data_IF_728707745631
#
_entry.id   IF_728707745631
#
_cell.length_a   1.000
_cell.length_b   1.000
_cell.length_c   1.000
_cell.angle_alpha   90.00
_cell.angle_beta   90.00
_cell.angle_gamma   90.00
#
_symmetry.space_group_name_H-M   'P 1'
#
loop_
_entity.id
_entity.type
_entity.pdbx_description
1 polymer ?
#
# COMPACT_ATOMS: atom_id res chain seq x y z
N UNK A 1 6.42 -20.80 0.86
CA UNK A 1 6.27 -19.60 -0.01
C UNK A 1 6.06 -19.09 0.62
N UNK A 2 6.27 -17.90 0.92
CA UNK A 2 5.51 -16.77 2.00
C UNK A 2 4.16 -16.03 0.83
N UNK A 3 3.38 -15.87 1.91
CA UNK A 3 2.16 -15.70 0.66
C UNK A 3 1.36 -13.84 1.44
N UNK A 4 2.03 -13.00 0.40
CA UNK A 4 1.53 -11.34 0.33
C UNK A 4 0.59 -11.64 0.46
N UNK A 5 -0.90 -11.61 1.40
CA UNK A 5 -2.57 -11.71 0.70
C UNK A 5 -3.03 -10.29 0.67
N UNK A 6 -2.02 -9.63 1.89
CA UNK A 6 -2.81 -8.24 2.35
C UNK A 6 -2.06 -7.15 0.84
N UNK A 7 -0.97 -7.04 0.51
CA UNK A 7 -0.40 -6.25 -0.75
C UNK A 7 -0.90 -7.00 -1.90
N UNK A 8 -1.47 -8.28 -2.04
CA UNK A 8 -2.00 -8.61 -3.39
C UNK A 8 -3.21 -8.36 -3.13
N UNK A 9 -4.10 -7.65 -2.72
CA UNK A 9 -5.35 -7.82 -1.82
C UNK A 9 -5.68 -6.02 -2.53
N UNK A 10 -4.51 -5.34 -1.86
CA UNK A 10 -4.20 -3.77 -2.06
C UNK A 10 -3.96 -3.77 -3.53
N UNK A 11 -2.69 -4.51 -4.15
CA UNK A 11 -2.59 -4.22 -5.15
C UNK A 11 -3.58 -3.87 -6.56
N UNK A 12 -4.19 -5.06 -6.11
CA UNK A 12 -5.99 -5.61 -6.65
C UNK A 12 -6.78 -3.99 -6.38
N UNK A 13 -6.65 -3.50 -5.58
CA UNK A 13 -7.56 -2.29 -5.20
C UNK A 13 -6.99 -1.38 -6.00
N UNK A 14 -5.93 -1.39 -6.12
CA UNK A 14 -5.28 0.11 -6.64
C UNK A 14 -5.38 0.18 -8.33
N UNK A 15 -5.31 -1.44 -8.95
CA UNK A 15 -5.16 -1.73 -10.18
C UNK A 15 -6.94 -1.34 -10.54
N UNK A 16 -7.90 -1.39 -9.72
CA UNK A 16 -9.42 -1.42 -9.82
C UNK A 16 -9.50 0.23 -10.01
N UNK A 17 -8.92 1.59 -8.66
CA UNK A 17 -8.68 2.57 -9.44
C UNK A 17 -8.05 2.91 -11.02
N UNK A 18 -7.03 2.01 -10.82
CA UNK A 18 -6.18 2.43 -12.08
C UNK A 18 -6.96 2.16 -13.31
N UNK A 19 -7.85 0.99 -13.32
CA UNK A 19 -8.53 0.70 -15.01
C UNK A 19 -9.81 1.62 -14.70
N UNK A 20 -10.21 2.62 -13.83
CA UNK A 20 -11.53 3.61 -13.89
C UNK A 20 -10.79 4.99 -14.53
N UNK A 21 -9.44 5.45 -14.03
CA UNK A 21 -8.50 6.80 -14.41
C UNK A 21 -7.93 6.14 -15.64
N UNK A 22 -7.97 4.97 -16.51
CA UNK A 22 -6.67 4.97 -17.38
C UNK A 22 -5.34 5.09 -17.40
N UNK A 23 -5.20 4.12 -16.02
CA UNK A 23 -3.75 4.30 -15.83
C UNK A 23 -3.28 2.97 -15.62
N UNK A 24 -2.42 2.35 -16.63
CA UNK A 24 -1.39 1.17 -16.45
C UNK A 24 -1.85 0.48 -14.87
N UNK A 25 -2.05 -0.97 -15.10
CA UNK A 25 -2.17 -1.85 -13.71
C UNK A 25 -0.80 -2.22 -13.35
N UNK A 26 -0.65 -2.46 -12.24
CA UNK A 26 0.54 -2.95 -11.53
C UNK A 26 0.09 -4.71 -11.68
N UNK A 27 1.34 -5.31 -11.97
CA UNK A 27 1.43 -6.48 -11.83
C UNK A 27 2.69 -7.49 -10.91
N UNK A 28 2.74 -8.34 -10.80
CA UNK A 28 3.83 -8.80 -10.28
C UNK A 28 4.53 -10.11 -11.13
N UNK A 29 5.50 -10.36 -11.02
CA UNK A 29 6.50 -9.25 -9.55
C UNK A 29 6.84 -8.05 -10.33
N UNK A 30 6.63 -7.75 -9.22
CA UNK A 30 6.71 -6.24 -8.80
C UNK A 30 7.94 -5.05 -9.69
N UNK A 31 7.81 -4.31 -10.28
CA UNK A 31 9.08 -3.58 -10.83
C UNK A 31 9.50 -2.19 -9.74
N UNK A 32 10.67 -2.58 -9.43
CA UNK A 32 11.01 -0.56 -8.39
C UNK A 32 9.84 0.32 -9.18
N UNK A 33 9.38 1.04 -10.04
CA UNK A 33 8.30 1.83 -10.00
C UNK A 33 7.39 1.61 -9.35
N UNK A 34 6.60 0.90 -9.30
CA UNK A 34 5.72 0.01 -8.65
C UNK A 34 5.55 -0.08 -7.34
N UNK A 35 6.80 -0.71 -6.81
CA UNK A 35 7.18 -0.73 -5.40
C UNK A 35 7.14 1.04 -4.90
N UNK A 36 7.95 1.60 -5.51
CA UNK A 36 8.17 3.29 -4.83
C UNK A 36 6.79 4.34 -4.97
N UNK A 37 5.65 3.69 -5.87
CA UNK A 37 4.43 4.25 -6.41
C UNK A 37 3.57 3.75 -5.36
N UNK A 38 3.06 2.52 -4.68
CA UNK A 38 2.78 1.50 -3.60
C UNK A 38 3.02 2.21 -2.53
N UNK A 39 4.26 2.36 -1.78
CA UNK A 39 5.17 3.10 -0.88
C UNK A 39 4.78 4.51 -1.11
N UNK A 40 4.44 5.47 -1.93
CA UNK A 40 4.22 6.28 -2.31
C UNK A 40 2.43 6.93 -1.44
N UNK A 41 1.66 5.81 -1.86
CA UNK A 41 0.38 5.91 -1.74
C UNK A 41 0.04 5.76 -0.23
N UNK A 42 0.48 4.27 0.39
CA UNK A 42 0.34 3.73 1.37
C UNK A 42 0.81 5.12 2.64
N UNK A 43 1.72 5.26 2.36
CA UNK A 43 2.32 7.00 3.02
C UNK A 43 1.68 7.83 3.30
N UNK A 44 0.69 8.75 1.84
CA UNK A 44 -0.38 8.87 2.00
C UNK A 44 -1.81 9.25 2.84
N UNK A 45 -1.53 7.15 2.55
CA UNK A 45 -2.71 6.99 3.49
C UNK A 45 -2.58 6.92 4.87
N UNK A 46 -2.07 6.92 5.34
CA UNK A 46 -0.87 6.46 6.87
C UNK A 46 -1.06 7.99 7.43
N UNK A 47 -0.66 8.64 6.38
CA UNK A 47 -0.82 10.49 7.19
C UNK A 47 -2.07 10.74 8.17
N UNK A 48 -1.72 11.75 8.91
CA UNK A 48 -2.74 11.56 10.36
C UNK A 48 -4.21 11.92 10.02
N UNK A 49 -4.17 13.28 8.76
CA UNK A 49 -5.40 13.92 7.59
C UNK A 49 -6.10 12.85 7.25
N UNK A 50 -5.39 11.64 6.25
CA UNK A 50 -5.92 10.56 5.37
C UNK A 50 -6.49 9.34 6.61
N UNK A 51 -5.59 8.67 7.41
CA UNK A 51 -5.89 7.95 7.99
C UNK A 51 -7.26 8.35 8.82
N UNK A 52 -7.40 9.36 9.59
CA UNK A 52 -8.35 9.61 10.00
C UNK A 52 -9.49 10.50 9.84
N UNK A 53 -9.27 10.31 8.13
CA UNK A 53 -10.45 11.04 7.17
C UNK A 53 -10.73 12.62 7.53
N UNK A 54 -9.70 13.67 8.29
CA UNK A 54 -9.76 14.86 8.67
C UNK A 54 -10.50 14.54 10.25
N UNK A 55 -10.36 13.65 11.02
CA UNK A 55 -11.10 12.98 12.38
C UNK A 55 -12.20 12.74 12.14
N UNK A 56 -13.19 12.77 11.08
CA UNK A 56 -14.41 11.84 10.03
C UNK A 56 -15.00 10.58 10.92
N UNK A 57 -13.89 9.59 11.01
CA UNK A 57 -13.43 8.13 11.18
C UNK A 57 -13.72 7.79 12.79
N UNK A 58 -14.47 7.23 13.13
CA UNK A 58 -14.67 6.51 14.47
C UNK A 58 -13.07 6.08 15.24
N UNK A 59 -12.93 6.04 16.12
CA UNK A 59 -11.76 5.35 16.80
C UNK A 59 -10.95 3.83 16.29
N UNK A 60 -12.20 3.16 16.26
CA UNK A 60 -12.24 2.22 15.63
C UNK A 60 -11.94 1.83 14.25
N UNK A 61 -13.14 2.83 13.44
CA UNK A 61 -12.21 3.04 12.14
C UNK A 61 -10.79 3.29 11.53
N UNK A 62 -10.48 4.20 12.30
CA UNK A 62 -9.08 4.35 12.45
C UNK A 62 -8.20 3.39 12.78
N UNK A 63 -8.14 2.86 13.49
CA UNK A 63 -7.34 2.16 14.30
C UNK A 63 -7.23 0.11 13.18
N UNK A 64 -8.68 -0.02 12.74
CA UNK A 64 -8.42 -0.87 11.30
C UNK A 64 -7.64 -0.42 10.27
N UNK A 65 -7.91 0.73 10.21
CA UNK A 65 -7.64 1.12 9.05
C UNK A 65 -6.12 1.36 8.70
N UNK A 66 -5.25 1.88 10.20
CA UNK A 66 -4.05 1.82 10.57
C UNK A 66 -3.07 0.68 10.40
N UNK A 67 -4.18 -0.66 10.93
CA UNK A 67 -3.58 -1.96 11.27
C UNK A 67 -3.27 -2.47 9.87
N UNK A 68 -4.26 -2.31 8.65
CA UNK A 68 -4.45 -3.07 7.33
C UNK A 68 -3.22 -2.30 6.85
N UNK A 69 -3.04 -0.87 6.43
CA UNK A 69 -2.34 -0.45 5.71
C UNK A 69 -0.61 -0.72 6.62
N UNK A 70 0.08 -0.66 8.19
CA UNK A 70 0.57 -1.22 8.33
C UNK A 70 1.71 -2.40 7.89
N UNK A 71 0.57 -3.53 7.58
CA UNK A 71 0.54 -4.60 7.19
C UNK A 71 0.94 -4.69 5.35
N UNK A 72 0.15 -4.08 5.02
CA UNK A 72 0.17 -3.60 3.40
C UNK A 72 2.15 -3.54 3.48
N UNK A 73 2.14 -2.61 4.18
CA UNK A 73 3.60 -1.83 3.84
C UNK A 73 4.64 -2.85 4.65
N UNK A 74 4.55 -3.46 5.47
CA UNK A 74 4.98 -4.47 6.11
C UNK A 74 5.67 -5.66 4.43
N UNK A 75 4.52 -6.07 4.29
CA UNK A 75 4.71 -7.29 3.20
C UNK A 75 5.31 -6.30 1.76
N UNK A 76 4.75 -5.15 1.83
CA UNK A 76 5.94 -4.81 0.81
C UNK A 76 7.30 -4.95 1.24
N UNK A 77 7.30 -4.03 2.14
CA UNK A 77 8.89 -4.05 2.07
C UNK A 77 9.89 -5.28 2.54
N UNK A 78 8.99 -6.62 2.72
CA UNK A 78 9.71 -7.92 2.76
C UNK A 78 9.20 -8.44 1.43
N UNK A 79 8.37 -7.79 0.44
CA UNK A 79 8.70 -8.42 -1.06
C UNK A 79 9.50 -8.07 -2.10
N UNK A 80 9.93 -6.40 -1.29
CA UNK A 80 11.54 -6.38 -1.63
C UNK A 80 12.45 -6.34 -1.82
N UNK A 81 12.58 -7.13 -0.70
CA UNK A 81 13.78 -7.73 0.12
C UNK A 81 13.76 -8.96 -0.44
N UNK A 82 13.09 -9.71 -0.86
CA UNK A 82 12.86 -11.40 -1.24
C UNK A 82 13.16 -11.20 -2.98
N UNK A 83 12.82 -10.09 -3.60
CA UNK A 83 12.97 -9.75 -4.80
C UNK A 83 13.85 -8.52 -5.72
N UNK A 84 14.94 -8.38 -4.62
CA UNK A 84 15.97 -8.02 -4.90
C UNK A 84 15.68 -6.47 -5.30
N UNK A 85 14.60 -5.75 -4.72
CA UNK A 85 14.53 -4.13 -5.00
C UNK A 85 14.28 -3.36 -3.91
N UNK A 86 15.42 -1.80 -4.11
CA UNK A 86 14.90 -1.04 -3.10
C UNK A 86 13.72 -0.97 -2.03
N UNK A 87 14.09 -1.06 -0.76
CA UNK A 87 12.99 -0.86 -0.23
C UNK A 87 12.43 0.78 -0.10
N UNK A 88 11.27 1.20 -0.70
CA UNK A 88 11.40 2.41 -0.18
C UNK A 88 10.33 2.89 1.13
N UNK A 89 11.28 3.63 1.25
CA UNK A 89 11.38 4.85 2.78
C UNK A 89 9.66 5.48 2.95
N UNK A 90 8.79 4.91 3.89
CA UNK A 90 7.41 5.21 4.10
C UNK A 90 7.20 6.58 4.91
N UNK A 91 7.03 7.86 4.33
CA UNK A 91 7.72 9.08 4.99
C UNK A 91 5.83 9.87 4.76
N UNK A 92 5.22 9.98 5.97
CA UNK A 92 4.07 10.97 6.44
C UNK A 92 4.29 11.73 7.21
#
# INVERSE_FOLDING_TARGET
>A
MKTFNTLNEYVEQMNRWNSIFGTSAMDFPLKQKNANDLMQKIAGELSPENLSCDGELSQSAVQNKFNYLTTVRTELEQYCLDNWLDTPECIY
#
